data_IF_910421672149
#
_entry.id   IF_910421672149
#
_cell.length_a   1.000
_cell.length_b   1.000
_cell.length_c   1.000
_cell.angle_alpha   90.00
_cell.angle_beta   90.00
_cell.angle_gamma   90.00
#
_symmetry.space_group_name_H-M   'P 1'
#
loop_
_entity.id
_entity.type
_entity.pdbx_description
1 polymer ?
#
# COMPACT_ATOMS: atom_id res chain seq x y z
N UNK A 1 3.55 4.02 31.80
CA UNK A 1 4.58 3.24 30.67
C UNK A 1 4.84 4.75 29.58
N UNK A 2 6.53 4.76 29.96
CA UNK A 2 7.24 6.28 29.64
C UNK A 2 7.12 6.17 27.81
N UNK A 3 6.29 7.19 27.15
CA UNK A 3 7.16 7.34 25.99
C UNK A 3 8.60 7.22 25.45
N UNK A 4 8.52 6.52 24.60
CA UNK A 4 9.98 6.22 23.71
C UNK A 4 10.51 7.75 23.30
N UNK A 5 9.20 8.19 23.05
CA UNK A 5 9.60 9.70 22.70
C UNK A 5 10.43 10.71 24.22
N UNK A 6 11.59 11.08 24.32
CA UNK A 6 11.78 12.03 25.26
C UNK A 6 10.64 12.84 25.33
N UNK A 7 10.44 13.28 26.32
CA UNK A 7 9.32 14.49 26.65
C UNK A 7 9.54 15.28 26.01
N UNK A 8 8.94 15.57 24.57
CA UNK A 8 8.51 16.55 24.24
C UNK A 8 8.64 18.07 25.27
N UNK A 9 10.17 18.85 25.14
CA UNK A 9 10.07 19.84 26.17
C UNK A 9 9.30 21.03 25.58
N UNK A 10 8.06 21.50 26.22
CA UNK A 10 7.06 21.92 25.76
C UNK A 10 7.86 23.26 26.31
N UNK A 11 8.43 24.30 25.50
CA UNK A 11 8.48 25.46 25.21
C UNK A 11 7.91 26.19 24.88
N UNK A 12 7.93 27.75 24.91
CA UNK A 12 7.38 28.99 24.44
C UNK A 12 7.31 28.56 23.00
N UNK A 13 8.62 28.45 22.46
CA UNK A 13 8.86 28.15 21.01
C UNK A 13 8.23 26.67 20.71
N UNK A 14 8.13 25.91 21.20
CA UNK A 14 7.58 24.88 20.51
C UNK A 14 5.54 24.46 20.49
N UNK A 15 5.47 25.78 21.67
CA UNK A 15 3.96 26.35 21.47
C UNK A 15 3.51 26.99 19.92
N UNK A 16 4.92 28.06 19.95
CA UNK A 16 4.29 29.03 18.77
C UNK A 16 4.10 27.73 17.50
N UNK A 17 5.39 27.25 17.34
CA UNK A 17 5.23 26.23 16.13
C UNK A 17 4.20 25.21 16.14
N UNK A 18 3.73 24.56 16.73
CA UNK A 18 2.39 23.51 16.84
C UNK A 18 1.60 24.81 16.46
N UNK A 19 1.41 25.94 17.15
CA UNK A 19 0.40 26.69 16.25
C UNK A 19 0.63 27.52 15.05
N UNK A 20 1.67 27.22 14.49
CA UNK A 20 2.15 27.66 12.91
C UNK A 20 1.60 26.44 11.97
N UNK A 21 1.15 24.89 12.96
CA UNK A 21 1.17 23.89 12.19
C UNK A 21 -0.76 23.46 12.51
N UNK A 22 -1.12 24.18 13.02
CA UNK A 22 -2.26 24.02 13.39
C UNK A 22 -2.88 23.17 14.55
N UNK A 23 -1.52 22.90 15.37
CA UNK A 23 -1.81 22.22 16.50
C UNK A 23 -1.58 22.54 17.91
N UNK A 24 -2.52 22.13 18.98
CA UNK A 24 -1.92 22.60 20.17
C UNK A 24 -1.75 21.34 21.09
N UNK A 25 -1.04 21.37 22.08
CA UNK A 25 -0.26 20.37 22.67
C UNK A 25 -1.28 19.31 22.88
N UNK A 26 -2.33 19.33 23.72
CA UNK A 26 -3.41 18.29 23.83
C UNK A 26 -3.44 17.66 22.57
N UNK A 27 -4.05 18.18 21.52
CA UNK A 27 -4.59 17.46 20.12
C UNK A 27 -2.97 16.67 19.36
N UNK A 28 -1.69 16.97 19.37
CA UNK A 28 -0.50 16.55 19.73
C UNK A 28 -0.61 15.09 20.65
N UNK A 29 -0.55 15.29 21.53
CA UNK A 29 -0.31 14.25 22.98
C UNK A 29 -1.44 13.23 22.38
N UNK A 30 -2.43 13.15 21.98
CA UNK A 30 -3.62 12.93 22.05
C UNK A 30 -3.49 11.58 20.55
N UNK A 31 -3.28 12.41 19.21
CA UNK A 31 -2.91 12.21 18.04
C UNK A 31 -1.54 11.01 18.32
N UNK A 32 -0.68 11.13 19.14
CA UNK A 32 0.98 11.06 18.77
C UNK A 32 0.42 9.39 20.01
N UNK A 33 -0.61 9.47 20.69
CA UNK A 33 -1.33 8.17 21.30
C UNK A 33 -1.80 7.54 20.60
N UNK A 34 -3.07 7.86 19.49
CA UNK A 34 -3.50 7.02 18.58
C UNK A 34 -2.49 6.14 17.37
N UNK A 35 -1.47 6.90 17.00
CA UNK A 35 -0.42 6.23 16.41
C UNK A 35 0.67 4.92 16.84
N UNK A 36 0.43 4.64 18.07
CA UNK A 36 1.47 4.02 19.11
C UNK A 36 0.35 2.86 19.20
N UNK A 37 -0.92 2.56 18.92
CA UNK A 37 -1.63 1.66 19.14
C UNK A 37 -2.10 1.00 17.61
N UNK A 38 -1.51 1.03 16.88
CA UNK A 38 -1.92 1.10 15.67
C UNK A 38 -1.47 0.60 14.49
N UNK A 39 -0.32 -0.04 14.89
CA UNK A 39 0.81 -0.73 13.66
C UNK A 39 -0.06 -2.84 13.64
N UNK A 40 -1.12 -2.19 13.06
CA UNK A 40 -2.30 -3.90 12.95
C UNK A 40 -2.57 -3.99 11.73
N UNK A 41 -1.35 -3.91 10.59
CA UNK A 41 -1.77 -4.19 9.61
C UNK A 41 -2.20 -3.34 8.84
N UNK A 42 -2.08 -2.15 8.95
CA UNK A 42 -2.15 -0.33 8.54
C UNK A 42 -0.53 -0.02 7.20
N UNK A 43 -0.45 0.20 6.59
CA UNK A 43 0.32 0.85 6.24
C UNK A 43 1.12 2.17 6.99
N UNK A 44 2.61 1.74 7.54
CA UNK A 44 3.27 2.39 8.60
C UNK A 44 4.62 2.89 8.10
N UNK A 45 4.88 3.89 8.70
CA UNK A 45 6.25 4.51 8.70
C UNK A 45 6.89 4.50 9.85
N UNK A 46 8.10 3.90 10.23
CA UNK A 46 9.16 4.63 11.38
C UNK A 46 9.88 5.74 11.20
N UNK A 47 9.10 7.25 11.47
CA UNK A 47 9.73 8.47 11.17
C UNK A 47 10.47 8.87 12.85
N UNK A 48 11.56 9.58 11.85
CA UNK A 48 12.80 10.12 12.93
C UNK A 48 13.13 11.13 12.52
N UNK A 49 14.24 12.13 12.57
CA UNK A 49 15.12 13.21 11.94
C UNK A 49 16.59 12.65 12.46
N UNK A 50 17.18 13.22 10.76
CA UNK A 50 18.31 13.41 10.63
C UNK A 50 19.39 13.86 11.78
N UNK A 51 18.57 14.65 12.49
CA UNK A 51 19.29 15.87 13.66
C UNK A 51 19.73 14.70 14.67
N UNK A 52 18.09 14.15 15.42
CA UNK A 52 18.30 13.30 16.19
C UNK A 52 19.38 11.88 15.65
N UNK A 53 19.26 11.47 14.80
CA UNK A 53 20.05 10.42 14.52
C UNK A 53 21.33 10.67 14.62
N UNK A 54 21.98 11.51 14.04
CA UNK A 54 23.64 12.38 13.94
C UNK A 54 23.78 12.71 15.76
N UNK A 55 22.82 12.82 16.37
CA UNK A 55 23.03 12.62 18.16
C UNK A 55 23.20 11.18 18.58
N UNK A 56 22.79 10.03 17.77
CA UNK A 56 23.08 8.81 18.56
C UNK A 56 21.63 8.45 18.93
N UNK A 57 20.77 9.02 18.83
CA UNK A 57 19.34 8.44 18.94
C UNK A 57 18.36 8.32 17.71
N UNK A 58 17.96 6.77 18.36
CA UNK A 58 17.25 5.97 17.13
C UNK A 58 15.93 6.23 17.75
N UNK A 59 15.26 7.44 18.18
CA UNK A 59 13.89 7.22 18.78
C UNK A 59 13.14 8.20 17.74
N UNK A 60 11.81 7.20 17.05
CA UNK A 60 11.38 7.39 16.25
C UNK A 60 9.73 7.35 16.67
N UNK A 61 8.88 7.81 15.85
CA UNK A 61 7.34 7.21 16.13
C UNK A 61 6.77 6.03 14.47
N UNK A 62 6.15 5.43 14.93
CA UNK A 62 4.76 4.97 14.04
C UNK A 62 4.09 5.68 13.69
N UNK A 63 4.15 6.20 12.56
CA UNK A 63 3.05 6.56 11.86
C UNK A 63 2.03 5.98 11.13
N UNK A 64 1.47 5.38 11.08
CA UNK A 64 -0.22 4.75 10.34
C UNK A 64 -0.50 5.76 9.67
N UNK A 65 -0.23 5.57 7.78
CA UNK A 65 -0.21 6.47 7.03
C UNK A 65 -1.99 6.64 6.73
N UNK A 66 -2.50 5.61 6.92
CA UNK A 66 -4.14 5.96 6.52
C UNK A 66 -5.21 6.99 7.34
N UNK A 67 -4.34 7.13 8.60
CA UNK A 67 -5.00 8.60 9.63
C UNK A 67 -4.75 9.62 8.34
N UNK A 68 -4.13 9.49 7.56
CA UNK A 68 -4.37 11.55 6.74
C UNK A 68 -4.95 11.31 5.87
N UNK A 69 -5.74 12.52 5.41
CA UNK A 69 -6.91 12.89 4.03
C UNK A 69 -5.86 13.35 3.16
N UNK A 70 -4.29 13.97 3.26
CA UNK A 70 -3.58 14.30 2.43
C UNK A 70 -2.39 14.31 2.89
N UNK A 71 -1.20 14.52 2.11
CA UNK A 71 0.61 14.00 2.42
C UNK A 71 0.89 15.72 3.17
N UNK A 72 -0.01 16.80 2.87
CA UNK A 72 0.57 17.98 3.50
C UNK A 72 -0.27 17.70 5.10
N UNK A 73 -1.02 16.90 5.68
CA UNK A 73 -1.91 17.16 7.01
C UNK A 73 -0.43 15.67 7.60
N UNK A 74 -0.46 15.06 6.95
CA UNK A 74 1.41 13.81 7.11
C UNK A 74 2.34 14.85 7.53
N UNK A 75 3.00 15.63 7.03
CA UNK A 75 4.09 16.11 6.74
C UNK A 75 3.76 17.30 7.81
N UNK A 76 2.85 17.95 7.96
CA UNK A 76 2.91 18.68 9.27
C UNK A 76 2.53 17.94 10.71
N UNK A 77 1.99 17.12 10.66
CA UNK A 77 1.64 16.19 11.92
C UNK A 77 3.54 15.45 11.90
N UNK A 78 4.07 14.89 11.03
CA UNK A 78 5.62 14.75 10.93
C UNK A 78 6.50 15.95 12.14
N UNK A 79 6.30 17.18 11.01
CA UNK A 79 6.71 18.11 11.57
C UNK A 79 6.53 19.14 13.45
N UNK A 80 5.37 18.45 13.65
CA UNK A 80 4.90 18.87 14.87
C UNK A 80 5.20 18.02 15.74
N UNK A 81 5.74 16.14 15.34
CA UNK A 81 6.17 15.69 16.53
C UNK A 81 7.49 15.95 16.66
N UNK A 82 8.50 17.10 16.02
CA UNK A 82 9.64 17.24 15.75
C UNK A 82 9.94 18.98 16.01
N UNK A 83 8.95 19.45 16.86
CA UNK A 83 8.71 21.00 16.72
C UNK A 83 9.90 21.59 17.51
N UNK A 84 10.67 21.03 18.51
CA UNK A 84 11.78 20.99 18.87
C UNK A 84 13.05 21.62 18.36
N UNK A 85 13.24 21.22 17.43
CA UNK A 85 13.87 21.04 15.81
C UNK A 85 13.53 22.54 15.35
N UNK A 86 14.69 23.42 14.91
CA UNK A 86 14.01 24.31 14.36
C UNK A 86 13.44 24.10 12.97
N UNK A 87 14.43 23.61 12.07
CA UNK A 87 13.99 22.71 10.96
C UNK A 87 13.80 20.88 10.75
N UNK A 88 13.11 20.54 11.11
CA UNK A 88 13.42 19.14 11.32
C UNK A 88 13.41 18.10 9.90
N UNK A 89 15.01 18.01 9.56
CA UNK A 89 14.81 17.21 8.53
C UNK A 89 14.39 15.62 8.74
N UNK A 90 13.15 15.16 8.08
CA UNK A 90 12.78 14.12 8.14
C UNK A 90 13.10 13.10 7.90
N UNK A 91 13.20 11.70 8.66
CA UNK A 91 13.62 10.67 7.65
C UNK A 91 13.07 9.18 8.09
N UNK A 92 12.36 8.41 7.08
CA UNK A 92 11.83 7.37 7.51
C UNK A 92 13.01 6.16 7.76
N UNK A 93 13.07 5.71 9.02
CA UNK A 93 13.69 4.51 9.19
C UNK A 93 13.37 3.12 9.38
N UNK A 94 12.52 2.62 9.22
CA UNK A 94 11.78 1.32 8.48
C UNK A 94 9.90 1.96 8.11
N UNK A 95 9.62 0.42 7.73
CA UNK A 95 8.19 0.57 6.98
C UNK A 95 7.83 -0.89 7.28
N UNK A 96 6.37 -0.57 7.16
CA UNK A 96 5.70 -1.94 7.34
C UNK A 96 4.15 -1.86 6.48
N UNK A 97 3.83 -3.13 5.90
CA UNK A 97 2.26 -3.59 5.37
C UNK A 97 2.15 -2.25 3.91
N UNK A 98 3.78 -2.23 3.30
CA UNK A 98 3.34 -1.70 1.77
C UNK A 98 4.54 -2.10 0.94
N UNK A 99 4.64 -2.19 -0.42
CA UNK A 99 5.76 -2.31 -1.15
C UNK A 99 7.04 -1.68 -0.71
N UNK A 100 8.08 -2.24 -0.83
CA UNK A 100 9.65 -1.53 -0.56
C UNK A 100 9.75 -0.66 -1.75
N UNK A 101 9.32 -0.37 -2.88
CA UNK A 101 9.50 0.13 -3.62
C UNK A 101 8.91 1.88 -3.71
N UNK A 102 8.18 1.78 -3.11
CA UNK A 102 7.84 3.19 -2.14
C UNK A 102 8.22 3.66 -1.40
N UNK A 103 9.12 3.20 -0.35
CA UNK A 103 10.23 3.67 0.85
C UNK A 103 11.66 4.42 0.34
N UNK A 104 11.33 4.97 1.02
CA UNK A 104 12.64 6.17 0.83
C UNK A 104 13.09 6.12 2.63
N UNK A 105 14.18 6.05 2.46
CA UNK A 105 14.68 6.08 3.84
C UNK A 105 15.24 7.70 3.78
N UNK A 106 15.04 8.84 2.85
CA UNK A 106 15.30 10.00 2.82
C UNK A 106 13.94 11.01 3.06
N UNK A 107 12.90 10.08 3.19
CA UNK A 107 11.61 10.37 3.52
C UNK A 107 10.80 10.39 1.61
N UNK A 108 9.95 9.89 1.45
CA UNK A 108 8.76 9.38 0.64
C UNK A 108 8.17 11.04 0.15
N UNK A 109 7.66 11.17 -0.94
CA UNK A 109 7.53 12.28 -1.40
C UNK A 109 5.80 12.05 -1.77
N UNK A 110 4.73 12.84 -1.96
CA UNK A 110 3.45 12.96 -2.56
C UNK A 110 3.05 12.19 -3.05
N UNK A 111 3.61 11.60 -4.03
CA UNK A 111 3.45 10.10 -5.00
C UNK A 111 3.31 9.12 -4.66
N UNK A 112 4.70 8.78 -3.72
CA UNK A 112 4.87 7.98 -3.02
C UNK A 112 3.81 7.31 -1.41
N UNK A 113 3.48 8.71 -1.30
CA UNK A 113 2.16 8.84 -0.03
C UNK A 113 0.96 7.84 -0.80
N UNK A 114 0.80 8.62 -1.85
CA UNK A 114 -0.48 8.22 -2.03
C UNK A 114 -0.77 6.85 -3.00
N UNK A 115 0.30 6.55 -3.69
CA UNK A 115 0.25 5.40 -4.17
C UNK A 115 0.21 4.31 -3.20
N UNK A 116 0.53 4.25 -1.90
CA UNK A 116 0.67 3.29 -0.74
C UNK A 116 -0.66 3.43 0.30
N UNK A 117 -1.46 4.29 -0.16
CA UNK A 117 -2.70 4.58 -0.01
C UNK A 117 -3.76 3.94 -0.60
N UNK A 118 -3.61 4.18 -1.79
CA UNK A 118 -4.25 3.42 -3.21
C UNK A 118 -3.86 1.93 -2.88
N UNK A 119 -2.50 1.55 -2.81
CA UNK A 119 -2.12 0.16 -2.61
C UNK A 119 -3.04 -0.53 -1.31
N UNK A 120 -3.13 0.31 -0.33
CA UNK A 120 -3.82 -0.32 0.82
C UNK A 120 -5.26 -0.22 0.48
N UNK A 121 -6.13 0.77 -0.11
CA UNK A 121 -7.56 0.49 -0.44
C UNK A 121 -7.85 -0.75 -1.22
N UNK A 122 -6.88 -0.85 -1.90
CA UNK A 122 -7.08 -2.51 -2.96
C UNK A 122 -7.18 -3.11 -2.38
N UNK A 123 -5.93 -3.35 -1.47
CA UNK A 123 -5.54 -4.93 -0.64
C UNK A 123 -6.95 -5.18 0.58
N UNK A 124 -7.50 -4.12 0.81
CA UNK A 124 -8.37 -4.36 1.51
C UNK A 124 -10.11 -4.26 0.89
N UNK A 125 -9.99 -3.96 -0.06
CA UNK A 125 -11.09 -4.38 -1.18
C UNK A 125 -10.61 -6.02 -1.96
N UNK A 126 -9.99 -6.06 -2.40
CA UNK A 126 -9.63 -7.36 -3.10
C UNK A 126 -8.51 -8.37 -2.14
N UNK A 127 -7.86 -8.42 -1.62
CA UNK A 127 -6.58 -8.94 -0.45
C UNK A 127 -5.80 -8.53 -1.37
N UNK A 128 -4.49 -9.10 -0.47
CA UNK A 128 -3.44 -8.63 -0.38
C UNK A 128 -2.43 -9.45 -1.88
N UNK A 129 -2.73 -10.94 -1.61
CA UNK A 129 -2.51 -12.05 -3.09
C UNK A 129 -2.61 -10.80 -4.91
N UNK A 130 -3.76 -10.97 -4.19
CA UNK A 130 -4.62 -10.10 -5.76
C UNK A 130 -4.03 -8.81 -6.48
N UNK A 131 -3.61 -8.03 -5.39
CA UNK A 131 -3.19 -6.81 -5.65
C UNK A 131 -1.81 -7.09 -5.98
N UNK A 132 -0.83 -7.95 -5.23
CA UNK A 132 0.74 -8.10 -6.07
C UNK A 132 0.86 -8.87 -7.21
N UNK A 133 -0.49 -10.06 -7.53
CA UNK A 133 -0.29 -10.53 -8.56
C UNK A 133 -0.69 -9.38 -9.79
N UNK A 134 -1.37 -8.41 -9.60
CA UNK A 134 -1.79 -7.33 -10.40
C UNK A 134 -0.23 -6.33 -10.44
N UNK A 135 -0.08 -6.33 -9.60
CA UNK A 135 1.17 -4.80 -9.87
C UNK A 135 2.70 -6.08 -10.54
N UNK A 136 2.14 -7.19 -10.78
CA UNK A 136 3.81 -7.80 -11.73
C UNK A 136 3.15 -7.22 -12.58
N UNK A 137 2.33 -6.54 -13.06
CA UNK A 137 1.74 -6.84 -15.28
C UNK A 137 1.70 -4.82 -15.22
N UNK A 138 1.35 -3.98 -14.09
CA UNK A 138 0.51 -3.13 -14.16
C UNK A 138 1.21 -1.88 -13.05
N UNK A 139 0.74 -0.46 -13.66
CA UNK A 139 2.08 0.07 -12.43
C UNK A 139 0.86 0.86 -11.81
N UNK A 140 -0.11 0.81 -11.71
CA UNK A 140 -1.47 1.72 -11.36
C UNK A 140 -2.21 1.12 -11.28
N UNK A 141 -3.69 1.77 -10.42
CA UNK A 141 -4.90 0.86 -9.65
C UNK A 141 -5.87 1.02 -10.79
N UNK A 142 -5.83 1.72 -12.09
CA UNK A 142 -6.93 2.46 -12.28
C UNK A 142 -7.97 1.32 -13.43
N UNK A 143 -7.16 0.51 -13.82
CA UNK A 143 -7.93 -0.49 -14.34
C UNK A 143 -7.95 -1.89 -13.82
N UNK A 144 -7.82 -1.83 -12.57
CA UNK A 144 -7.79 -2.88 -11.51
C UNK A 144 -9.17 -3.70 -11.63
N UNK A 145 -10.40 -3.34 -11.60
CA UNK A 145 -12.25 -4.26 -11.76
C UNK A 145 -11.98 -4.27 -13.31
N UNK A 146 -11.38 -3.84 -13.95
CA UNK A 146 -11.64 -4.09 -15.68
C UNK A 146 -10.97 -5.17 -15.94
N UNK A 147 -9.51 -5.50 -15.01
CA UNK A 147 -8.79 -6.22 -15.46
C UNK A 147 -8.74 -7.53 -15.09
N UNK A 148 -9.41 -7.64 -13.84
CA UNK A 148 -9.56 -8.46 -12.48
C UNK A 148 -10.18 -9.93 -13.26
N UNK A 149 -10.24 -10.68 -12.90
CA UNK A 149 -10.74 -12.13 -13.41
C UNK A 149 -10.87 -12.97 -12.95
N UNK A 150 -10.59 -12.70 -11.11
CA UNK A 150 -10.82 -14.01 -10.26
C UNK A 150 -9.31 -14.88 -10.31
N UNK A 151 -9.48 -15.50 -9.07
CA UNK A 151 -8.90 -16.58 -8.89
C UNK A 151 -9.13 -18.19 -8.99
N UNK A 152 -7.67 -18.83 -9.82
CA UNK A 152 -8.07 -19.87 -10.85
C UNK A 152 -7.19 -21.00 -10.04
N UNK A 153 -7.19 -22.20 -9.72
CA UNK A 153 -6.93 -23.40 -9.71
C UNK A 153 -5.39 -23.59 -10.89
N UNK A 154 -5.96 -23.25 -12.17
CA UNK A 154 -4.78 -23.23 -13.60
C UNK A 154 -5.46 -22.49 -14.85
N UNK A 155 -4.05 -22.22 -15.24
CA UNK A 155 -4.47 -21.48 -16.08
C UNK A 155 -5.78 -22.33 -17.56
N UNK A 156 -5.68 -23.60 -17.28
CA UNK A 156 -6.29 -24.57 -18.04
C UNK A 156 -7.93 -24.51 -17.60
N UNK A 157 -7.92 -24.70 -16.23
CA UNK A 157 -9.36 -24.08 -15.40
C UNK A 157 -9.82 -23.23 -15.58
N UNK A 158 -9.21 -21.81 -15.82
CA UNK A 158 -9.99 -20.71 -16.15
C UNK A 158 -10.18 -20.57 -18.14
N UNK A 159 -9.68 -21.13 -18.65
CA UNK A 159 -9.82 -21.24 -20.27
C UNK A 159 -10.91 -22.40 -20.61
N UNK A 160 -10.95 -23.18 -19.30
CA UNK A 160 -12.43 -24.36 -19.25
C UNK A 160 -13.53 -23.10 -19.09
N UNK A 161 -13.52 -22.30 -17.82
CA UNK A 161 -14.76 -21.67 -17.82
C UNK A 161 -15.21 -20.39 -19.27
N UNK A 162 -14.03 -19.89 -19.55
CA UNK A 162 -14.35 -19.06 -20.89
C UNK A 162 -14.81 -20.19 -22.16
N UNK A 163 -14.84 -21.23 -21.87
CA UNK A 163 -15.80 -21.79 -23.82
C UNK A 163 -16.61 -22.44 -22.57
N UNK A 164 -17.32 -22.98 -21.71
CA UNK A 164 -18.37 -22.97 -20.96
C UNK A 164 -19.55 -21.62 -21.08
N UNK A 165 -19.01 -20.26 -20.66
CA UNK A 165 -19.53 -19.28 -20.47
C UNK A 165 -19.75 -18.51 -22.30
N UNK A 166 -18.77 -18.48 -22.68
CA UNK A 166 -18.76 -18.20 -23.88
C UNK A 166 -19.47 -18.92 -25.15
N UNK A 167 -19.01 -20.50 -25.34
CA UNK A 167 -19.17 -21.13 -26.62
C UNK A 167 -19.60 -22.21 -26.25
N UNK A 168 -20.77 -22.62 -26.55
CA UNK A 168 -21.67 -23.95 -26.72
C UNK A 168 -20.51 -25.04 -27.81
N UNK A 169 -19.65 -25.31 -27.12
CA UNK A 169 -18.52 -26.27 -27.73
C UNK A 169 -19.66 -27.39 -28.47
N UNK A 170 -20.50 -28.29 -27.47
CA UNK A 170 -21.52 -29.49 -27.96
C UNK A 170 -22.42 -29.01 -28.79
N UNK A 171 -22.79 -28.46 -29.39
CA UNK A 171 -23.63 -27.83 -30.43
C UNK A 171 -22.78 -27.43 -31.57
N UNK A 172 -21.64 -27.05 -31.33
CA UNK A 172 -20.87 -26.57 -32.72
C UNK A 172 -19.95 -27.66 -33.25
N UNK A 173 -19.53 -28.50 -31.85
CA UNK A 173 -18.78 -29.97 -32.33
C UNK A 173 -19.26 -31.19 -32.40
N UNK A 174 -20.59 -31.21 -31.45
CA UNK A 174 -21.19 -32.40 -31.32
C UNK A 174 -20.17 -33.34 -30.37
N UNK A 175 -20.05 -34.74 -30.77
CA UNK A 175 -19.29 -35.89 -30.08
C UNK A 175 -17.82 -35.34 -29.59
N UNK A 176 -16.98 -34.08 -30.83
CA UNK A 176 -16.10 -34.34 -31.40
C UNK A 176 -15.61 -32.72 -30.03
N UNK A 177 -16.74 -32.28 -28.79
CA UNK A 177 -15.55 -31.85 -28.25
C UNK A 177 -15.52 -32.33 -26.83
N UNK A 178 -15.60 -33.68 -26.38
CA UNK A 178 -14.51 -34.34 -25.53
C UNK A 178 -13.33 -34.61 -26.12
N UNK A 179 -12.97 -33.61 -27.29
CA UNK A 179 -11.49 -33.58 -27.95
C UNK A 179 -11.04 -32.71 -28.06
N UNK A 180 -11.48 -31.67 -27.47
CA UNK A 180 -11.21 -30.09 -27.57
C UNK A 180 -10.02 -30.17 -26.24
N UNK A 181 -8.76 -29.99 -26.69
CA UNK A 181 -7.59 -29.17 -26.13
C UNK A 181 -7.56 -28.11 -25.51
N UNK A 182 -8.40 -27.94 -24.49
CA UNK A 182 -8.09 -26.97 -23.16
C UNK A 182 -7.08 -26.65 -22.84
N UNK A 183 -5.63 -27.62 -22.87
CA UNK A 183 -4.39 -26.79 -23.00
C UNK A 183 -3.55 -26.08 -23.97
N UNK A 184 -4.43 -26.62 -25.17
CA UNK A 184 -3.57 -25.22 -25.86
C UNK A 184 -4.87 -24.64 -26.39
N UNK A 185 -5.56 -24.13 -25.47
CA UNK A 185 -6.38 -22.77 -25.94
C UNK A 185 -5.74 -22.06 -24.55
N UNK A 186 -5.54 -22.54 -23.52
CA UNK A 186 -4.97 -21.74 -22.58
C UNK A 186 -4.00 -21.18 -22.61
N UNK A 187 -3.18 -21.68 -23.08
CA UNK A 187 -1.85 -21.27 -23.77
C UNK A 187 -2.04 -20.11 -24.78
N UNK A 188 -2.57 -20.40 -25.57
CA UNK A 188 -3.28 -19.11 -26.69
C UNK A 188 -3.87 -17.71 -25.92
N UNK A 189 -4.66 -18.41 -24.87
CA UNK A 189 -5.13 -17.40 -24.28
C UNK A 189 -4.01 -16.17 -23.28
N UNK A 190 -3.15 -17.34 -22.49
CA UNK A 190 -2.41 -16.80 -21.85
C UNK A 190 -1.15 -16.14 -22.54
N UNK A 191 -0.78 -16.21 -23.53
CA UNK A 191 0.43 -15.59 -24.56
C UNK A 191 -0.42 -14.36 -24.98
N UNK A 192 -1.43 -14.16 -25.32
CA UNK A 192 -1.97 -12.58 -25.48
C UNK A 192 -2.92 -12.14 -25.22
N UNK A 193 -3.97 -12.79 -24.25
CA UNK A 193 -5.32 -12.23 -23.67
C UNK A 193 -4.87 -12.01 -22.35
N UNK A 194 -4.35 -12.95 -21.37
CA UNK A 194 -4.51 -12.88 -20.24
C UNK A 194 -3.11 -12.88 -19.47
N UNK A 195 -2.97 -12.85 -18.11
CA UNK A 195 -2.14 -13.06 -17.37
C UNK A 195 -2.29 -13.81 -16.02
N UNK A 196 -1.72 -14.45 -15.85
CA UNK A 196 -1.81 -15.05 -14.25
C UNK A 196 -0.62 -15.12 -13.18
N UNK A 197 -0.37 -14.34 -12.28
CA UNK A 197 0.25 -14.23 -10.97
C UNK A 197 0.59 -15.25 -10.67
N UNK A 198 1.47 -15.47 -9.76
CA UNK A 198 2.47 -16.23 -8.42
C UNK A 198 1.05 -17.16 -7.86
N UNK A 199 0.12 -16.34 -7.24
CA UNK A 199 -0.78 -16.47 -6.25
C UNK A 199 -2.49 -17.12 -7.32
N UNK A 200 -2.15 -17.25 -8.27
CA UNK A 200 -3.02 -17.65 -9.61
C UNK A 200 -4.66 -16.65 -9.48
N UNK A 201 -4.40 -15.29 -9.27
CA UNK A 201 -5.20 -14.43 -9.89
C UNK A 201 -4.63 -14.62 -11.29
N UNK A 202 -5.74 -13.91 -12.44
CA UNK A 202 -5.77 -13.80 -13.53
C UNK A 202 -6.30 -12.41 -13.53
N UNK A 203 -5.75 -11.73 -14.45
CA UNK A 203 -5.74 -10.45 -15.06
C UNK A 203 -5.97 -10.42 -16.81
N UNK A 204 -6.57 -9.53 -17.22
CA UNK A 204 -7.38 -9.32 -18.63
C UNK A 204 -5.99 -8.14 -19.36
N UNK A 205 -5.45 -8.67 -19.89
CA UNK A 205 -4.39 -7.75 -21.12
C UNK A 205 -5.43 -6.56 -21.26
N UNK A 206 -5.59 -4.75 -21.30
CA UNK A 206 -5.85 -3.91 -21.34
C UNK A 206 -5.29 -3.17 -22.58
#
# INVERSE_FOLDING_TARGET
MRLQFGELNITPRVVNRLHELDFTVPELEDAIADHKSSCDGEPSVYVGTYGKYNDGSLCGLWIDLSSFDDYDEFINFCKAIYADEEDPELMAQDFECFPRQWYNEGFMDEDDFNHILEYSEMCDKHGDEAVDDYMEYYDDFDNFDEAYCGEWDSEEDFARSIVEDCYDIEKSMGSLANYFDYAAFARDLFMWDYNMGAHNHVFRRL
#
